data_IF_923485217192
#
_entry.id   IF_923485217192
#
_cell.length_a   1.000
_cell.length_b   1.000
_cell.length_c   1.000
_cell.angle_alpha   90.00
_cell.angle_beta   90.00
_cell.angle_gamma   90.00
#
_symmetry.space_group_name_H-M   'P 1'
#
loop_
_entity.id
_entity.type
_entity.pdbx_description
1 polymer ?
#
# COMPACT_ATOMS: atom_id res chain seq x y z
N UNK A 1 33.48 22.07 54.87
CA UNK A 1 32.52 21.38 54.62
C UNK A 1 33.71 19.66 54.66
N UNK A 2 33.75 18.32 55.83
CA UNK A 2 34.46 17.59 55.73
C UNK A 2 34.12 16.43 54.46
N UNK A 3 35.04 16.03 53.73
CA UNK A 3 34.65 14.97 52.91
C UNK A 3 34.19 13.69 53.78
N UNK A 4 33.47 13.07 54.09
CA UNK A 4 33.19 11.99 54.85
C UNK A 4 33.04 10.55 53.60
N UNK A 5 34.55 9.91 53.07
CA UNK A 5 34.53 9.01 52.76
C UNK A 5 33.79 7.99 53.00
N UNK A 6 32.56 7.72 52.56
CA UNK A 6 31.47 6.25 52.60
C UNK A 6 32.59 5.35 52.61
N UNK A 7 33.44 4.58 53.44
CA UNK A 7 34.06 3.26 53.30
C UNK A 7 33.48 2.15 53.26
N UNK A 8 32.18 2.33 53.05
CA UNK A 8 30.96 1.13 53.50
C UNK A 8 31.54 -0.21 53.54
N UNK A 9 32.22 -0.51 52.63
CA UNK A 9 33.01 -1.89 51.70
C UNK A 9 33.57 -2.48 52.80
N UNK A 10 34.51 -1.50 53.59
CA UNK A 10 35.42 -2.38 54.76
C UNK A 10 34.44 -2.89 56.12
N UNK A 11 33.34 -2.68 56.32
CA UNK A 11 32.56 -2.51 57.26
C UNK A 11 31.49 -3.64 57.07
N UNK A 12 31.47 -4.54 55.95
CA UNK A 12 30.72 -5.50 55.33
C UNK A 12 31.44 -7.02 55.94
N UNK A 13 30.86 -8.04 56.19
CA UNK A 13 30.96 -9.43 56.43
C UNK A 13 31.67 -9.87 55.25
N UNK A 14 33.09 -11.13 55.53
CA UNK A 14 33.65 -11.60 53.96
C UNK A 14 33.23 -12.01 53.35
N UNK A 15 32.18 -12.67 53.23
CA UNK A 15 31.35 -13.31 52.27
C UNK A 15 30.02 -12.24 51.37
N UNK A 16 29.85 -10.82 52.12
CA UNK A 16 29.12 -9.60 51.35
C UNK A 16 30.19 -8.87 50.25
N UNK A 17 31.73 -8.78 50.67
CA UNK A 17 32.69 -8.23 49.85
C UNK A 17 32.80 -9.35 48.62
N UNK A 18 32.60 -10.64 49.18
CA UNK A 18 33.19 -11.43 47.72
C UNK A 18 31.64 -11.52 46.94
N UNK A 19 30.53 -11.54 47.43
CA UNK A 19 29.13 -11.20 45.99
C UNK A 19 29.37 -9.87 45.71
N UNK A 20 29.51 -8.70 46.32
CA UNK A 20 29.87 -7.49 45.97
C UNK A 20 31.13 -7.52 44.88
N UNK A 21 32.04 -8.25 44.90
CA UNK A 21 33.41 -8.44 43.72
C UNK A 21 32.83 -8.82 42.18
N UNK A 22 32.23 -10.34 43.30
CA UNK A 22 31.26 -11.14 42.39
C UNK A 22 30.29 -10.67 41.37
N UNK A 23 29.49 -9.50 41.51
CA UNK A 23 28.51 -8.61 40.87
C UNK A 23 29.36 -7.89 40.29
N UNK A 24 30.30 -6.77 41.15
CA UNK A 24 30.50 -5.95 39.86
C UNK A 24 32.13 -6.49 38.84
N UNK A 25 32.04 -7.94 38.50
CA UNK A 25 32.66 -8.86 37.68
C UNK A 25 32.35 -8.94 36.66
N UNK A 26 30.80 -9.64 37.09
CA UNK A 26 29.76 -9.89 36.35
C UNK A 26 29.11 -8.80 35.21
N UNK A 27 28.95 -7.78 36.34
CA UNK A 27 28.33 -6.52 35.42
C UNK A 27 29.87 -5.85 34.28
N UNK A 28 30.91 -5.77 34.77
CA UNK A 28 32.14 -5.66 34.08
C UNK A 28 32.23 -6.39 32.89
N UNK A 29 32.11 -7.61 33.03
CA UNK A 29 31.82 -8.67 32.00
C UNK A 29 30.96 -8.50 31.08
N UNK A 30 29.63 -8.20 31.78
CA UNK A 30 28.85 -7.55 30.60
C UNK A 30 28.93 -6.49 29.58
N UNK A 31 29.59 -5.43 30.50
CA UNK A 31 30.14 -4.28 29.51
C UNK A 31 31.62 -4.40 29.02
N UNK A 32 32.29 -5.19 28.99
CA UNK A 32 33.59 -5.41 27.70
C UNK A 32 33.67 -6.34 27.48
N UNK A 33 32.39 -7.41 27.57
CA UNK A 33 31.98 -8.65 26.35
C UNK A 33 31.16 -8.19 24.97
N UNK A 34 30.58 -6.45 25.52
CA UNK A 34 29.74 -6.22 24.35
C UNK A 34 28.50 -6.61 23.93
N UNK A 35 27.48 -6.68 23.30
CA UNK A 35 26.09 -6.53 22.88
C UNK A 35 26.43 -7.57 21.38
N UNK A 36 27.93 -7.65 21.13
CA UNK A 36 28.44 -8.85 20.04
C UNK A 36 28.05 -10.45 20.20
N UNK A 37 28.68 -10.50 21.47
CA UNK A 37 28.65 -12.00 22.12
C UNK A 37 27.50 -12.25 22.91
N UNK A 38 26.46 -11.56 23.03
CA UNK A 38 25.16 -12.17 23.41
C UNK A 38 24.19 -12.52 21.93
N UNK A 39 24.49 -11.46 20.88
CA UNK A 39 23.65 -11.85 19.43
C UNK A 39 24.14 -13.45 19.07
N UNK A 40 25.60 -13.47 19.08
CA UNK A 40 26.12 -14.87 18.24
C UNK A 40 25.57 -16.20 19.04
N UNK A 41 25.04 -16.37 20.39
CA UNK A 41 24.69 -16.95 20.81
C UNK A 41 23.02 -18.11 20.17
N UNK A 42 22.47 -16.82 19.36
CA UNK A 42 21.10 -17.02 19.45
C UNK A 42 21.10 -17.07 17.63
N UNK A 43 21.70 -17.07 16.38
CA UNK A 43 22.36 -17.20 15.01
C UNK A 43 22.17 -18.13 14.73
N UNK A 44 22.17 -19.49 15.43
CA UNK A 44 21.71 -21.15 15.07
C UNK A 44 20.82 -21.47 15.12
N UNK A 45 19.62 -20.93 14.96
CA UNK A 45 18.09 -21.73 14.68
C UNK A 45 18.62 -21.67 13.25
N UNK A 46 18.25 -22.73 12.21
CA UNK A 46 18.33 -23.08 11.05
C UNK A 46 17.09 -22.32 10.82
N UNK A 47 17.18 -21.24 10.33
CA UNK A 47 16.06 -20.37 9.79
C UNK A 47 15.26 -21.02 8.71
N UNK A 48 14.39 -21.80 9.33
CA UNK A 48 13.45 -22.30 8.17
C UNK A 48 13.10 -21.48 7.10
N UNK A 49 12.54 -22.09 6.20
CA UNK A 49 11.94 -21.21 4.96
C UNK A 49 10.77 -20.52 6.01
N UNK A 50 11.11 -18.91 5.30
CA UNK A 50 9.98 -17.84 6.01
C UNK A 50 9.07 -18.30 5.77
N UNK A 51 7.79 -17.72 7.01
CA UNK A 51 6.83 -18.63 7.24
C UNK A 51 5.97 -17.48 6.03
N UNK A 52 4.92 -18.59 5.11
CA UNK A 52 4.60 -17.64 4.06
C UNK A 52 3.39 -16.95 4.58
N UNK A 53 3.36 -15.84 4.34
CA UNK A 53 2.34 -14.60 4.42
C UNK A 53 1.42 -14.63 3.63
N UNK A 54 0.03 -14.16 4.13
CA UNK A 54 -1.06 -13.88 3.78
C UNK A 54 -1.58 -12.11 3.93
N UNK A 55 -0.53 -11.35 3.48
CA UNK A 55 -1.00 -10.02 3.02
C UNK A 55 -2.75 -9.41 2.81
N UNK A 56 -3.24 -8.63 3.75
CA UNK A 56 -4.57 -7.92 3.77
C UNK A 56 -4.25 -6.48 3.81
N UNK A 57 -4.24 -6.17 2.30
CA UNK A 57 -4.14 -4.54 1.80
C UNK A 57 -5.29 -3.89 1.71
N UNK A 58 -5.90 -2.47 2.94
CA UNK A 58 -7.18 -1.84 2.38
C UNK A 58 -6.56 -0.81 1.62
N UNK A 59 -7.11 -0.23 0.80
CA UNK A 59 -6.49 0.87 -0.17
C UNK A 59 -7.98 1.70 -0.48
N UNK A 60 -7.43 2.85 0.33
CA UNK A 60 -8.88 3.94 -0.11
C UNK A 60 -7.77 4.66 -1.62
N UNK A 61 -9.12 4.60 -2.54
CA UNK A 61 -8.94 5.53 -3.88
C UNK A 61 -9.48 6.86 -3.10
N UNK A 62 -8.70 7.98 -3.72
CA UNK A 62 -9.38 9.68 -3.66
C UNK A 62 -9.49 10.02 -5.10
N UNK A 63 -10.79 9.49 -5.72
CA UNK A 63 -10.82 9.77 -7.26
C UNK A 63 -11.59 11.25 -7.53
N UNK A 64 -12.60 11.33 -6.83
CA UNK A 64 -13.54 12.81 -6.75
C UNK A 64 -13.52 13.45 -5.17
N UNK A 65 -12.01 13.97 -4.75
CA UNK A 65 -11.85 14.36 -3.54
C UNK A 65 -12.86 15.28 -2.93
N UNK A 66 -13.64 16.71 -4.39
CA UNK A 66 -14.76 17.23 -3.88
C UNK A 66 -16.26 16.23 -3.32
N UNK A 67 -16.09 15.08 -4.03
CA UNK A 67 -18.02 14.62 -3.35
C UNK A 67 -17.17 14.08 -2.79
N UNK A 68 -16.71 13.52 -1.72
CA UNK A 68 -16.43 13.03 -0.29
C UNK A 68 -17.04 14.05 0.80
N UNK A 69 -18.44 13.20 1.69
CA UNK A 69 -18.98 14.46 2.57
C UNK A 69 -18.44 14.05 3.91
N UNK A 70 -18.93 14.54 4.62
CA UNK A 70 -18.65 14.30 6.10
C UNK A 70 -18.22 12.55 6.66
N UNK A 71 -19.70 12.30 6.00
CA UNK A 71 -20.33 10.79 6.56
C UNK A 71 -19.21 10.02 6.01
N UNK A 72 -18.84 9.79 4.72
CA UNK A 72 -18.07 9.36 3.99
C UNK A 72 -16.31 9.58 5.42
N UNK A 73 -15.63 10.85 5.44
CA UNK A 73 -14.68 10.79 6.65
C UNK A 73 -15.25 9.95 7.85
N UNK A 74 -16.19 10.55 7.85
CA UNK A 74 -16.44 9.23 9.60
C UNK A 74 -16.83 7.57 9.36
N UNK A 75 -17.33 7.36 8.25
CA UNK A 75 -17.12 6.29 7.88
C UNK A 75 -15.75 5.46 7.70
N UNK A 76 -14.81 6.14 7.08
CA UNK A 76 -13.11 6.11 7.58
C UNK A 76 -12.49 5.76 8.65
N UNK A 77 -13.24 6.64 9.58
CA UNK A 77 -12.54 6.94 11.30
C UNK A 77 -13.38 5.82 11.94
N UNK A 78 -14.27 5.32 11.49
CA UNK A 78 -15.09 4.35 12.22
C UNK A 78 -14.74 3.05 11.94
N UNK A 79 -14.25 2.88 10.50
CA UNK A 79 -13.64 1.64 10.26
C UNK A 79 -12.02 1.33 11.00
N UNK A 80 -11.65 2.68 11.04
CA UNK A 80 -9.93 2.45 11.58
C UNK A 80 -10.04 2.21 12.88
N UNK A 81 -10.95 2.80 13.60
CA UNK A 81 -11.29 2.42 15.25
C UNK A 81 -11.51 1.04 15.31
N UNK A 82 -12.79 0.59 14.71
CA UNK A 82 -12.99 -0.75 14.46
C UNK A 82 -12.14 -1.69 14.27
N UNK A 83 -11.45 -1.83 13.87
CA UNK A 83 -10.18 -2.41 13.12
C UNK A 83 -8.63 -1.63 13.17
N UNK A 84 -8.18 -2.24 14.49
CA UNK A 84 -6.91 -0.98 14.72
C UNK A 84 -5.42 -1.85 14.73
N UNK A 85 -5.82 -3.30 14.35
CA UNK A 85 -4.40 -3.65 13.55
C UNK A 85 -4.56 -3.01 12.02
N UNK A 86 -5.93 -2.83 11.18
CA UNK A 86 -5.31 -2.23 10.10
C UNK A 86 -4.69 -1.22 9.80
N UNK A 87 -4.14 -1.43 8.53
CA UNK A 87 -3.20 -0.56 7.55
C UNK A 87 -3.70 0.07 6.38
N UNK A 88 -3.64 1.39 6.59
CA UNK A 88 -4.62 1.58 5.23
C UNK A 88 -3.48 2.22 3.99
N UNK A 89 -3.49 1.85 2.97
CA UNK A 89 -3.07 2.33 1.94
C UNK A 89 -4.01 3.60 1.30
N UNK A 90 -3.82 4.69 1.58
CA UNK A 90 -4.67 6.17 0.94
C UNK A 90 -3.96 6.28 -0.48
N UNK A 91 -4.29 5.87 -1.29
CA UNK A 91 -3.86 6.62 -2.74
C UNK A 91 -4.42 7.86 -2.85
N UNK A 92 -3.92 8.96 -2.74
CA UNK A 92 -4.41 10.55 -2.58
C UNK A 92 -4.16 11.21 -4.06
N UNK A 93 -5.23 11.34 -4.38
CA UNK A 93 -5.15 12.61 -5.43
C UNK A 93 -4.68 14.12 -5.26
N UNK A 94 -3.77 14.49 -5.69
CA UNK A 94 -3.20 16.07 -5.42
C UNK A 94 -4.01 17.00 -6.16
N UNK A 95 -5.08 16.57 -6.97
CA UNK A 95 -6.64 17.51 -7.59
C UNK A 95 -6.90 17.79 -6.31
N UNK A 96 -7.01 17.63 -5.22
CA UNK A 96 -7.32 18.17 -4.10
C UNK A 96 -7.34 20.04 -4.00
N UNK A 97 -5.77 20.14 -4.49
CA UNK A 97 -5.33 21.20 -4.48
C UNK A 97 -5.01 22.36 -5.61
N UNK A 98 -5.96 21.34 -6.58
CA UNK A 98 -5.89 22.30 -7.95
C UNK A 98 -7.84 22.87 -8.37
N UNK A 99 -8.67 21.76 -7.62
CA UNK A 99 -9.84 22.15 -7.81
C UNK A 99 -10.72 22.73 -6.45
N UNK A 100 -11.60 23.31 -6.25
CA UNK A 100 -12.10 23.78 -4.67
C UNK A 100 -12.96 22.71 -4.45
N UNK A 101 -11.90 22.47 -3.55
CA UNK A 101 -12.60 21.04 -2.09
C UNK A 101 -13.11 21.06 -0.82
N UNK A 102 -14.15 21.41 -0.80
CA UNK A 102 -15.09 22.24 0.92
C UNK A 102 -14.20 21.34 1.88
N UNK A 103 -14.13 19.87 2.00
CA UNK A 103 -13.60 19.54 2.64
C UNK A 103 -11.84 18.71 2.50
N UNK A 104 -11.08 19.56 1.58
CA UNK A 104 -9.57 18.51 1.54
C UNK A 104 -8.75 19.23 3.03
N UNK A 105 -9.17 20.00 3.69
CA UNK A 105 -8.14 19.70 4.79
C UNK A 105 -8.45 19.06 5.73
N UNK A 106 -9.99 18.67 5.96
CA UNK A 106 -10.29 17.67 6.85
C UNK A 106 -9.55 16.05 6.22
N UNK A 107 -10.05 15.57 5.19
CA UNK A 107 -9.27 14.60 4.48
C UNK A 107 -7.52 14.37 4.53
N UNK A 108 -7.29 15.65 4.40
CA UNK A 108 -5.53 15.58 4.35
C UNK A 108 -5.12 15.39 5.70
N UNK A 109 -6.09 16.05 6.60
CA UNK A 109 -5.39 15.90 8.09
C UNK A 109 -6.04 14.68 8.42
N UNK A 110 -6.49 13.79 8.22
CA UNK A 110 -7.52 12.25 8.43
C UNK A 110 -6.10 11.67 7.87
N UNK A 111 -5.96 11.35 6.49
CA UNK A 111 -4.77 10.67 5.85
C UNK A 111 -3.24 10.88 6.83
N UNK A 112 -3.12 12.39 7.19
CA UNK A 112 -1.97 12.18 7.96
C UNK A 112 -2.02 11.52 9.25
N UNK A 113 -3.07 11.62 9.50
CA UNK A 113 -3.08 10.94 11.30
C UNK A 113 -3.31 9.81 10.85
N UNK A 114 -3.59 8.80 10.27
CA UNK A 114 -3.81 7.52 9.76
C UNK A 114 -2.36 7.37 9.58
N UNK A 115 -1.39 8.23 9.26
CA UNK A 115 0.14 7.72 8.96
C UNK A 115 0.76 8.14 10.38
N UNK A 116 0.43 8.84 10.76
CA UNK A 116 1.55 9.33 11.94
C UNK A 116 1.07 8.39 13.58
N UNK A 117 -0.44 7.95 13.28
CA UNK A 117 -0.77 7.25 14.50
C UNK A 117 -0.96 5.82 14.09
N UNK A 118 -1.36 5.60 13.22
CA UNK A 118 -1.86 4.44 12.90
C UNK A 118 -0.71 3.31 11.42
N UNK A 119 0.76 3.97 11.16
CA UNK A 119 1.20 3.27 10.25
C UNK A 119 0.72 2.90 8.75
N UNK A 120 -0.40 3.80 8.66
CA UNK A 120 -0.74 4.19 7.17
C UNK A 120 0.41 4.65 5.95
N UNK A 121 0.49 4.55 5.02
CA UNK A 121 1.05 4.69 3.63
C UNK A 121 -0.01 5.63 2.94
N UNK A 122 0.36 6.47 2.60
CA UNK A 122 0.28 7.50 1.84
C UNK A 122 0.71 7.44 0.33
N UNK A 123 0.26 7.03 -0.78
CA UNK A 123 0.45 6.56 -2.42
C UNK A 123 -0.46 7.70 -2.94
N UNK A 124 -0.34 7.57 -4.52
CA UNK A 124 -0.92 8.27 -5.44
C UNK A 124 -1.28 7.63 -5.99
N UNK A 125 -2.96 8.53 -6.50
CA UNK A 125 -4.13 8.01 -7.25
C UNK A 125 -4.18 9.34 -8.36
N UNK A 126 -4.12 9.03 -9.64
CA UNK A 126 -4.10 10.41 -10.71
C UNK A 126 -5.13 9.94 -11.91
N UNK A 127 -6.20 10.56 -11.75
CA UNK A 127 -6.91 11.11 -12.85
C UNK A 127 -6.77 12.28 -13.62
N UNK A 128 -6.70 12.07 -15.10
CA UNK A 128 -6.53 13.28 -15.85
C UNK A 128 -6.90 15.13 -15.71
N UNK A 129 -7.29 15.53 -14.74
CA UNK A 129 -8.21 16.64 -14.31
C UNK A 129 -7.61 17.91 -14.69
N UNK A 130 -8.27 19.11 -16.00
CA UNK A 130 -7.65 19.52 -16.69
C UNK A 130 -7.26 20.59 -15.95
N UNK A 131 -7.84 20.84 -14.53
CA UNK A 131 -7.41 21.72 -13.42
C UNK A 131 -5.77 21.01 -12.69
N UNK A 132 -5.53 19.74 -12.51
CA UNK A 132 -4.09 19.34 -12.58
C UNK A 132 -3.18 19.37 -13.68
N UNK A 133 -3.70 19.21 -15.03
CA UNK A 133 -2.80 19.25 -15.69
C UNK A 133 -2.37 20.39 -16.12
N UNK A 134 -3.35 21.73 -16.09
CA UNK A 134 -3.09 23.11 -16.28
C UNK A 134 -1.90 23.53 -15.49
N UNK A 135 -1.94 23.24 -14.03
CA UNK A 135 -0.66 23.22 -12.83
C UNK A 135 0.56 22.81 -13.22
N UNK A 136 0.81 21.14 -13.37
CA UNK A 136 1.08 20.93 -14.27
C UNK A 136 2.33 20.90 -15.25
N UNK A 137 1.23 21.89 -16.13
CA UNK A 137 2.04 22.43 -17.28
C UNK A 137 1.74 21.55 -18.59
N UNK A 138 0.46 20.73 -18.57
CA UNK A 138 0.33 19.78 -19.60
C UNK A 138 -0.93 19.97 -20.17
N UNK A 139 -1.29 19.73 -22.05
CA UNK A 139 -1.93 20.38 -22.17
C UNK A 139 -3.02 19.24 -22.15
N UNK A 140 -4.18 19.67 -21.74
CA UNK A 140 -5.43 19.12 -21.35
C UNK A 140 -6.30 17.92 -22.88
N UNK A 141 -6.09 16.73 -22.78
CA UNK A 141 -7.09 15.89 -23.84
C UNK A 141 -8.10 15.46 -23.39
N UNK A 142 -9.47 15.49 -24.06
CA UNK A 142 -10.47 15.39 -23.66
C UNK A 142 -11.09 13.37 -24.39
N UNK A 143 -10.13 12.75 -24.93
CA UNK A 143 -10.31 12.25 -26.39
C UNK A 143 -8.77 11.23 -25.96
N UNK A 144 -8.51 9.92 -26.33
CA UNK A 144 -9.80 9.08 -25.77
C UNK A 144 -10.14 8.81 -24.20
N UNK A 145 -11.13 7.96 -24.24
CA UNK A 145 -12.21 8.33 -23.05
C UNK A 145 -12.05 6.96 -22.49
N UNK A 146 -12.25 6.56 -21.25
CA UNK A 146 -12.14 4.64 -20.51
C UNK A 146 -13.65 4.90 -20.66
N UNK A 147 -14.77 6.08 -20.44
CA UNK A 147 -15.86 6.00 -21.00
C UNK A 147 -16.73 5.91 -21.85
N UNK A 148 -17.45 4.58 -22.19
CA UNK A 148 -18.05 4.66 -23.79
C UNK A 148 -19.03 5.79 -24.26
N UNK A 149 -19.25 6.99 -23.53
CA UNK A 149 -19.23 8.43 -24.42
C UNK A 149 -18.33 8.87 -23.79
N UNK A 150 -17.97 9.18 -25.24
CA UNK A 150 -16.18 10.72 -25.35
C UNK A 150 -16.84 11.32 -23.50
N UNK A 151 -15.13 11.44 -23.18
CA UNK A 151 -15.13 11.91 -22.10
C UNK A 151 -16.37 13.47 -21.80
N UNK A 152 -16.62 13.18 -20.75
CA UNK A 152 -18.01 14.62 -20.51
C UNK A 152 -16.65 15.86 -20.12
N UNK A 153 -17.16 16.84 -20.59
CA UNK A 153 -16.06 17.72 -19.88
C UNK A 153 -17.27 18.26 -19.12
N UNK A 154 -17.95 18.10 -18.61
CA UNK A 154 -19.21 18.54 -17.36
C UNK A 154 -18.03 19.56 -16.54
N UNK A 155 -18.54 19.92 -15.54
CA UNK A 155 -17.66 20.46 -14.36
C UNK A 155 -17.13 19.05 -13.69
N UNK A 156 -18.05 17.70 -13.35
CA UNK A 156 -17.93 16.74 -12.87
C UNK A 156 -16.85 15.64 -13.22
N UNK A 157 -16.42 15.71 -14.72
CA UNK A 157 -15.88 14.97 -15.35
C UNK A 157 -14.83 15.19 -16.37
N UNK A 158 -14.22 16.58 -15.51
CA UNK A 158 -13.53 17.26 -17.24
C UNK A 158 -11.84 16.64 -16.51
N UNK A 159 -11.83 15.51 -17.56
CA UNK A 159 -10.54 14.48 -17.92
C UNK A 159 -10.52 13.21 -16.87
N UNK A 160 -12.09 13.33 -15.89
CA UNK A 160 -12.10 12.07 -15.13
C UNK A 160 -11.68 10.89 -15.75
N UNK A 161 -12.67 10.59 -17.04
CA UNK A 161 -12.57 9.23 -17.35
C UNK A 161 -11.19 9.29 -18.94
N UNK A 162 -10.32 10.17 -18.66
CA UNK A 162 -9.29 10.23 -19.58
C UNK A 162 -8.10 9.42 -19.51
N UNK A 163 -7.52 8.50 -19.63
CA UNK A 163 -6.57 7.10 -19.62
C UNK A 163 -4.95 8.10 -19.03
N UNK A 164 -4.10 8.07 -18.06
CA UNK A 164 -2.96 8.95 -18.08
C UNK A 164 -2.02 8.41 -19.10
N UNK A 165 -2.17 7.43 -20.00
CA UNK A 165 -1.30 6.10 -21.06
C UNK A 165 -1.34 7.09 -22.23
N UNK A 166 -2.36 7.98 -22.62
CA UNK A 166 -2.04 8.73 -24.11
C UNK A 166 -1.45 9.84 -23.50
N UNK A 167 -0.64 10.34 -22.93
CA UNK A 167 -0.03 11.24 -22.19
C UNK A 167 1.47 10.69 -22.69
N UNK A 168 2.43 11.79 -23.29
CA UNK A 168 3.71 11.49 -23.78
C UNK A 168 4.89 11.08 -22.17
N UNK A 169 5.77 10.44 -22.93
CA UNK A 169 6.60 10.20 -21.79
C UNK A 169 6.89 11.66 -20.56
N UNK A 170 7.32 12.79 -21.61
CA UNK A 170 7.83 13.95 -20.98
C UNK A 170 6.56 14.47 -20.25
N UNK A 171 5.30 14.31 -20.77
CA UNK A 171 4.18 14.83 -20.23
C UNK A 171 3.72 14.19 -18.83
N UNK A 172 3.74 12.64 -18.93
CA UNK A 172 3.63 12.24 -17.72
C UNK A 172 4.91 12.22 -16.54
N UNK A 173 5.65 12.87 -17.08
CA UNK A 173 7.30 13.10 -16.01
C UNK A 173 6.67 14.66 -15.83
N UNK A 174 6.36 15.45 -16.33
CA UNK A 174 5.89 16.75 -15.99
C UNK A 174 4.45 16.70 -14.58
N UNK A 175 3.74 15.62 -14.69
CA UNK A 175 2.40 15.42 -14.23
C UNK A 175 2.93 14.51 -12.48
N UNK A 176 3.91 13.66 -13.02
CA UNK A 176 4.56 13.18 -11.59
C UNK A 176 5.66 13.93 -10.56
N UNK A 177 6.21 15.01 -11.13
CA UNK A 177 6.78 15.73 -10.95
C UNK A 177 6.30 16.72 -9.95
N UNK A 178 5.06 17.18 -10.79
CA UNK A 178 4.15 18.13 -9.74
C UNK A 178 3.24 17.66 -8.65
N UNK A 179 2.83 16.49 -8.81
CA UNK A 179 2.40 15.43 -7.94
C UNK A 179 3.31 15.25 -6.18
N UNK A 180 4.13 15.14 -6.84
CA UNK A 180 5.58 14.63 -5.82
C UNK A 180 5.89 16.20 -4.95
N UNK A 181 5.78 17.42 -6.11
CA UNK A 181 6.07 18.32 -5.53
C UNK A 181 4.95 19.07 -4.16
N UNK A 182 3.94 18.57 -4.73
CA UNK A 182 2.65 18.98 -3.71
C UNK A 182 2.53 18.10 -2.74
N UNK A 183 3.21 16.82 -2.45
CA UNK A 183 3.14 15.70 -1.51
C UNK A 183 4.07 16.25 -0.43
N UNK A 184 5.36 17.29 -1.08
CA UNK A 184 6.44 17.94 -0.57
C UNK A 184 5.81 18.67 0.47
N UNK A 185 5.22 19.51 -0.37
CA UNK A 185 4.52 21.18 0.28
C UNK A 185 3.56 20.75 1.12
N UNK A 186 2.75 19.98 1.04
CA UNK A 186 1.64 19.47 1.63
C UNK A 186 2.25 18.38 2.98
N UNK A 187 3.38 18.31 3.06
CA UNK A 187 3.92 17.31 4.04
C UNK A 187 3.08 16.01 4.45
N UNK A 188 3.09 15.56 2.82
CA UNK A 188 2.40 14.20 2.96
C UNK A 188 3.16 12.58 2.67
N UNK A 189 4.58 13.15 2.54
CA UNK A 189 5.63 12.24 2.59
C UNK A 189 5.89 11.66 1.43
N UNK A 190 6.99 10.83 0.97
CA UNK A 190 7.35 10.75 -0.01
C UNK A 190 6.69 9.33 -0.74
N UNK A 191 5.62 9.67 -1.48
CA UNK A 191 4.47 8.34 -1.97
C UNK A 191 5.48 7.05 -2.57
N UNK A 192 5.01 6.18 -2.34
CA UNK A 192 5.99 4.65 -2.72
C UNK A 192 5.28 3.89 -3.89
N UNK A 193 3.77 4.02 -3.64
CA UNK A 193 2.78 3.70 -4.38
C UNK A 193 2.05 4.42 -5.13
N UNK A 194 1.45 4.38 -6.50
CA UNK A 194 1.12 5.07 -7.38
C UNK A 194 -0.17 4.02 -7.91
N UNK A 195 -1.85 4.28 -8.53
CA UNK A 195 -2.79 4.02 -9.45
C UNK A 195 -3.26 5.01 -9.99
N UNK A 196 -2.96 4.73 -11.45
CA UNK A 196 -3.58 5.93 -12.68
C UNK A 196 -5.40 5.85 -12.14
N UNK A 197 -6.06 6.42 -12.48
CA UNK A 197 -7.15 6.53 -12.94
C UNK A 197 -7.63 5.27 -13.73
N UNK A 198 -8.82 4.76 -13.67
CA UNK A 198 -9.72 3.57 -14.19
C UNK A 198 -8.80 2.13 -14.33
N UNK A 199 -7.70 2.50 -13.53
CA UNK A 199 -6.70 1.30 -13.44
C UNK A 199 -5.56 0.96 -14.81
N UNK A 200 -5.84 2.29 -15.46
CA UNK A 200 -4.84 2.65 -16.87
C UNK A 200 -3.73 2.17 -16.85
N UNK A 201 -3.03 1.07 -17.40
CA UNK A 201 -1.96 1.23 -17.48
C UNK A 201 -1.14 0.44 -18.99
N UNK A 202 0.64 0.69 -19.36
CA UNK A 202 1.10 0.55 -20.09
C UNK A 202 2.75 0.67 -19.78
N UNK A 203 3.77 -0.04 -20.57
CA UNK A 203 4.76 0.09 -20.22
C UNK A 203 5.36 1.41 -19.95
N UNK A 204 5.13 2.10 -20.86
CA UNK A 204 5.29 3.53 -20.87
C UNK A 204 5.40 4.23 -19.47
N UNK A 205 4.13 4.15 -18.85
CA UNK A 205 3.28 4.60 -17.68
C UNK A 205 3.86 3.68 -16.48
N UNK A 206 4.61 2.37 -16.54
CA UNK A 206 5.40 1.83 -15.44
C UNK A 206 6.38 2.11 -15.51
N UNK A 207 7.29 2.30 -16.82
CA UNK A 207 8.82 2.91 -16.81
C UNK A 207 9.19 4.38 -15.81
N UNK A 208 7.93 5.07 -16.40
CA UNK A 208 7.77 6.53 -15.54
C UNK A 208 7.61 6.36 -14.18
N UNK A 209 6.61 5.75 -13.63
CA UNK A 209 6.32 5.84 -12.49
C UNK A 209 7.89 5.17 -11.68
N UNK A 210 8.57 4.32 -12.09
CA UNK A 210 9.85 3.76 -11.67
C UNK A 210 10.46 4.58 -11.47
N UNK A 211 10.88 5.24 -12.54
CA UNK A 211 11.78 6.51 -12.71
C UNK A 211 11.91 7.13 -11.96
N UNK A 212 10.50 7.67 -11.53
CA UNK A 212 10.08 8.78 -10.54
C UNK A 212 10.15 8.51 -9.14
N UNK A 213 10.44 7.61 -9.14
CA UNK A 213 11.04 7.07 -7.81
C UNK A 213 9.12 6.24 -6.84
N UNK A 214 8.40 5.86 -7.67
CA UNK A 214 8.20 4.60 -6.90
C UNK A 214 8.35 3.56 -7.21
N UNK A 215 7.93 2.62 -6.18
CA UNK A 215 8.01 1.28 -6.18
C UNK A 215 7.26 0.14 -6.28
N UNK A 216 5.88 0.82 -6.59
CA UNK A 216 4.12 -0.12 -6.86
C UNK A 216 3.65 0.37 -7.64
N UNK A 217 2.94 -0.40 -8.44
CA UNK A 217 1.76 0.07 -9.30
C UNK A 217 1.03 -1.12 -8.67
N UNK A 218 -0.39 -0.27 -8.59
CA UNK A 218 -1.43 -0.26 -7.81
C UNK A 218 -2.51 -0.47 -8.90
N UNK A 219 -2.35 -1.03 -10.26
CA UNK A 219 -3.09 -0.72 -10.92
C UNK A 219 -3.89 -2.18 -11.82
N UNK A 220 -3.37 -3.24 -11.66
CA UNK A 220 -3.78 -4.59 -12.04
C UNK A 220 -4.85 -4.78 -11.65
N UNK A 221 -6.16 -4.74 -12.67
CA UNK A 221 -7.51 -4.66 -12.43
C UNK A 221 -7.91 -6.40 -12.97
N UNK A 222 -8.70 -7.18 -12.45
CA UNK A 222 -9.22 -8.13 -12.95
C UNK A 222 -10.73 -7.54 -13.83
N UNK A 223 -10.29 -8.24 -15.30
CA UNK A 223 -11.61 -7.81 -16.03
C UNK A 223 -12.48 -8.40 -15.55
N UNK A 224 -13.86 -7.07 -16.03
CA UNK A 224 -15.05 -7.81 -15.37
C UNK A 224 -16.32 -7.19 -16.58
N UNK A 225 -17.31 -7.73 -16.47
CA UNK A 225 -18.32 -7.51 -17.09
C UNK A 225 -19.55 -6.60 -16.40
N UNK A 226 -19.09 -6.74 -15.34
CA UNK A 226 -19.60 -5.24 -13.95
C UNK A 226 -19.63 -3.55 -14.41
N UNK A 227 -17.96 -3.45 -15.10
CA UNK A 227 -17.96 -2.18 -15.89
C UNK A 227 -19.71 -1.58 -16.66
N UNK A 228 -20.55 -2.37 -16.97
CA UNK A 228 -21.41 -1.90 -17.21
C UNK A 228 -21.17 -1.39 -19.11
N UNK A 229 -22.36 -0.88 -19.77
CA UNK A 229 -22.35 -0.90 -21.05
C UNK A 229 -21.21 0.38 -21.03
N UNK A 230 -21.50 1.37 -19.92
CA UNK A 230 -21.05 2.87 -20.27
C UNK A 230 -19.77 2.95 -20.19
N UNK A 231 -18.70 1.53 -19.65
CA UNK A 231 -16.77 1.39 -19.42
C UNK A 231 -16.74 0.40 -20.68
N UNK A 232 -17.47 -0.41 -20.39
CA UNK A 232 -17.01 -1.98 -21.33
C UNK A 232 -16.81 -1.72 -22.89
N UNK A 233 -16.27 -1.39 -23.62
CA UNK A 233 -15.29 -1.88 -24.41
C UNK A 233 -13.75 -0.88 -24.47
N UNK A 234 -14.62 0.25 -24.16
CA UNK A 234 -13.05 1.46 -24.09
C UNK A 234 -12.29 1.19 -23.38
N UNK A 235 -13.35 0.95 -21.66
CA UNK A 235 -12.13 0.25 -21.00
C UNK A 235 -11.00 -1.18 -21.02
N UNK A 236 -11.56 -1.67 -21.38
CA UNK A 236 -11.06 -2.97 -22.18
C UNK A 236 -9.84 -3.04 -23.08
N UNK A 237 -9.95 -1.96 -23.91
CA UNK A 237 -8.79 -1.47 -25.19
C UNK A 237 -7.72 -0.70 -24.03
N UNK A 238 -8.53 0.21 -23.57
CA UNK A 238 -7.40 1.29 -22.81
C UNK A 238 -6.98 1.17 -21.78
N UNK A 239 -6.75 0.33 -20.75
CA UNK A 239 -6.93 -0.23 -19.48
C UNK A 239 -5.51 -1.16 -19.60
N UNK A 240 -5.25 -1.55 -20.74
CA UNK A 240 -3.96 -2.44 -20.99
C UNK A 240 -4.37 -3.99 -20.02
N UNK A 241 -5.29 -3.93 -19.22
CA UNK A 241 -5.70 -5.61 -18.59
C UNK A 241 -6.26 -6.81 -19.49
N UNK A 242 -6.30 -7.82 -19.54
CA UNK A 242 -7.02 -8.49 -20.20
C UNK A 242 -7.02 -9.95 -18.66
N UNK A 243 -7.32 -11.35 -19.51
CA UNK A 243 -8.03 -12.18 -18.56
C UNK A 243 -6.69 -13.02 -18.04
N UNK A 244 -5.47 -12.65 -18.11
CA UNK A 244 -4.48 -13.05 -17.31
C UNK A 244 -4.54 -12.34 -15.87
N UNK A 245 -5.50 -11.31 -15.58
CA UNK A 245 -4.86 -10.48 -13.94
C UNK A 245 -6.23 -11.07 -13.56
N UNK A 246 -6.37 -11.92 -12.84
CA UNK A 246 -7.52 -12.57 -12.24
C UNK A 246 -7.72 -12.12 -10.48
N UNK A 247 -8.97 -12.81 -9.85
CA UNK A 247 -8.74 -11.93 -8.44
C UNK A 247 -7.84 -13.48 -7.72
N UNK A 248 -7.19 -14.08 -7.92
CA UNK A 248 -6.46 -15.00 -7.65
C UNK A 248 -4.74 -14.67 -7.94
N UNK A 249 -4.73 -13.11 -8.76
CA UNK A 249 -3.51 -12.75 -8.85
C UNK A 249 -2.78 -12.18 -7.86
N UNK A 250 -1.73 -12.94 -7.91
CA UNK A 250 -0.59 -12.20 -6.54
C UNK A 250 0.27 -11.23 -6.79
N UNK A 251 0.86 -10.54 -6.25
CA UNK A 251 2.13 -9.22 -6.48
C UNK A 251 3.11 -9.80 -7.78
N UNK A 252 3.26 -9.21 -8.64
CA UNK A 252 4.11 -10.04 -9.38
C UNK A 252 5.09 -8.48 -9.83
N UNK A 253 6.60 -9.17 -10.51
CA UNK A 253 7.10 -8.36 -11.46
C UNK A 253 6.98 -7.87 -12.27
N UNK A 254 7.15 -6.68 -12.72
CA UNK A 254 6.60 -6.18 -14.12
C UNK A 254 7.92 -6.51 -15.09
N UNK A 255 7.72 -7.15 -15.83
CA UNK A 255 8.71 -7.28 -17.16
C UNK A 255 8.84 -5.84 -17.80
N UNK A 256 9.63 -5.69 -18.77
CA UNK A 256 10.16 -4.19 -19.84
C UNK A 256 9.03 -4.45 -21.01
N UNK A 257 8.27 -6.01 -21.11
CA UNK A 257 7.90 -5.93 -22.67
C UNK A 257 5.99 -6.42 -22.46
N UNK A 258 5.76 -6.47 -21.08
CA UNK A 258 4.47 -6.58 -20.86
C UNK A 258 4.47 -5.95 -19.75
N UNK A 259 2.93 -5.80 -19.17
CA UNK A 259 2.46 -5.29 -17.45
C UNK A 259 1.69 -6.46 -17.09
N UNK A 260 1.46 -7.48 -17.92
CA UNK A 260 0.83 -8.98 -17.70
C UNK A 260 2.06 -9.41 -16.45
N UNK A 261 1.09 -10.52 -15.63
CA UNK A 261 1.64 -11.20 -14.73
C UNK A 261 2.69 -12.40 -15.49
N UNK A 262 2.52 -12.65 -16.80
CA UNK A 262 3.06 -13.62 -17.95
C UNK A 262 4.40 -13.26 -18.32
N UNK A 263 5.01 -11.82 -17.48
CA UNK A 263 6.28 -11.31 -18.31
C UNK A 263 7.54 -11.98 -17.73
N UNK A 264 8.78 -12.19 -18.38
CA UNK A 264 9.70 -12.27 -17.50
C UNK A 264 10.78 -11.73 -17.60
N UNK A 265 12.00 -11.93 -17.02
CA UNK A 265 13.35 -10.73 -17.56
C UNK A 265 13.34 -10.51 -18.41
N UNK A 266 14.22 -8.82 -18.79
CA UNK A 266 14.45 -8.40 -17.74
C UNK A 266 13.12 -7.46 -17.38
N UNK A 267 13.36 -7.17 -16.28
CA UNK A 267 12.18 -5.87 -15.26
C UNK A 267 12.35 -5.13 -15.23
N UNK A 268 11.23 -4.00 -15.20
CA UNK A 268 11.32 -2.53 -15.05
C UNK A 268 11.76 -2.24 -13.63
N UNK A 269 12.92 -1.79 -13.39
CA UNK A 269 13.75 -1.60 -12.35
C UNK A 269 12.90 0.12 -11.64
N UNK A 270 12.79 -0.03 -10.29
CA UNK A 270 12.62 1.15 -9.52
C UNK A 270 13.76 2.25 -9.06
N UNK A 271 13.54 2.96 -8.84
CA UNK A 271 14.63 3.67 -8.04
C UNK A 271 16.06 3.26 -7.16
N UNK A 272 15.57 2.18 -6.59
CA UNK A 272 16.36 1.10 -5.62
C UNK A 272 17.10 -0.06 -6.28
N UNK A 273 17.09 -0.14 -7.68
CA UNK A 273 17.43 -1.08 -8.42
C UNK A 273 16.67 -2.56 -8.77
N UNK A 274 16.02 -2.81 -7.52
CA UNK A 274 14.78 -3.70 -7.33
C UNK A 274 13.78 -3.45 -8.43
N UNK A 275 12.97 -4.34 -9.00
CA UNK A 275 11.84 -5.11 -9.40
C UNK A 275 10.61 -3.37 -8.92
N UNK A 276 10.46 -3.11 -10.65
CA UNK A 276 8.83 -2.50 -9.88
C UNK A 276 7.83 -3.79 -9.62
N UNK A 277 7.09 -3.69 -8.45
CA UNK A 277 5.92 -4.68 -8.57
C UNK A 277 4.46 -3.98 -9.06
N UNK A 278 4.04 -4.83 -9.20
CA UNK A 278 2.41 -4.62 -9.81
C UNK A 278 1.39 -5.40 -8.52
N UNK A 279 0.62 -4.62 -8.01
CA UNK A 279 -0.21 -5.00 -7.33
C UNK A 279 -1.28 -5.07 -7.48
N UNK A 280 -2.14 -5.79 -7.87
CA UNK A 280 -3.61 -6.58 -8.01
C UNK A 280 -4.94 -6.33 -7.48
N UNK A 281 -5.30 -5.76 -7.98
CA UNK A 281 -6.68 -4.94 -7.25
C UNK A 281 -7.98 -6.19 -6.99
N UNK A 282 -7.09 -7.05 -6.22
CA UNK A 282 -8.16 -8.48 -6.04
C UNK A 282 -9.91 -8.54 -6.07
N UNK A 283 -9.94 -7.68 -4.73
CA UNK A 283 -11.38 -8.15 -4.89
C UNK A 283 -12.00 -6.53 -5.78
N UNK A 284 -11.36 -6.00 -6.89
CA UNK A 284 -11.77 -5.06 -7.40
C UNK A 284 -12.46 -3.71 -6.35
N UNK A 285 -13.47 -2.76 -7.17
CA UNK A 285 -14.17 -1.80 -6.54
C UNK A 285 -15.23 -2.24 -5.13
N UNK A 286 -15.30 -1.29 -4.37
CA UNK A 286 -16.67 -1.18 -3.48
C UNK A 286 -17.96 -1.54 -4.13
N UNK A 287 -18.50 -0.87 -5.43
CA UNK A 287 -19.49 -1.65 -5.63
C UNK A 287 -19.96 -2.36 -6.39
N UNK A 288 -18.85 -3.21 -6.58
CA UNK A 288 -18.74 -4.16 -7.83
C UNK A 288 -18.68 -5.60 -7.10
N UNK A 289 -18.45 -5.62 -5.78
CA UNK A 289 -17.74 -6.79 -4.53
C UNK A 289 -19.09 -6.72 -3.85
N UNK A 290 -19.39 -8.00 -3.40
CA UNK A 290 -20.53 -8.30 -2.16
C UNK A 290 -19.17 -8.81 -1.39
N UNK A 291 -19.93 -8.82 0.25
CA UNK A 291 -19.16 -9.52 1.61
C UNK A 291 -18.80 -10.86 1.07
N UNK A 292 -19.64 -11.62 0.40
CA UNK A 292 -19.19 -13.17 0.48
C UNK A 292 -18.41 -13.65 -1.04
N UNK A 293 -18.24 -12.09 -1.31
CA UNK A 293 -17.01 -12.98 -2.60
C UNK A 293 -16.07 -12.34 -1.95
N UNK A 294 -15.65 -11.24 -1.24
CA UNK A 294 -14.67 -10.94 -0.81
C UNK A 294 -13.87 -11.56 0.42
N UNK A 295 -15.11 -12.83 1.10
CA UNK A 295 -14.76 -13.42 1.83
C UNK A 295 -14.10 -14.53 1.12
N UNK A 296 -14.66 -15.03 0.15
CA UNK A 296 -14.15 -16.46 -1.19
C UNK A 296 -13.10 -15.75 -1.58
N UNK A 297 -12.37 -14.70 -2.12
CA UNK A 297 -11.10 -14.23 -2.56
C UNK A 297 -9.90 -14.64 -1.60
N UNK A 298 -10.62 -14.05 0.04
CA UNK A 298 -9.94 -14.16 0.28
C UNK A 298 -8.86 -15.56 1.24
N UNK A 299 -10.07 -16.28 1.25
CA UNK A 299 -10.04 -18.14 1.30
C UNK A 299 -8.91 -18.19 -0.22
N UNK A 300 -9.24 -18.05 -0.93
CA UNK A 300 -8.52 -18.50 -2.19
C UNK A 300 -7.17 -18.28 -1.61
N UNK A 301 -6.98 -17.19 -1.93
CA UNK A 301 -5.48 -16.63 -1.40
C UNK A 301 -5.30 -16.86 -0.20
N UNK A 302 -5.52 -17.69 0.79
CA UNK A 302 -5.01 -18.42 2.00
C UNK A 302 -4.78 -19.58 1.85
N UNK A 303 -5.11 -20.35 0.44
CA UNK A 303 -4.86 -21.11 -0.10
C UNK A 303 -3.67 -21.48 -0.12
N UNK A 304 -2.93 -20.33 -1.16
CA UNK A 304 -1.56 -19.93 -1.41
C UNK A 304 -0.38 -19.85 -0.41
N UNK A 305 -0.92 -19.38 1.04
CA UNK A 305 -0.31 -19.32 2.04
C UNK A 305 -0.11 -21.16 2.65
N UNK A 306 -1.17 -21.85 2.43
CA UNK A 306 -1.52 -22.91 3.16
C UNK A 306 -0.04 -23.47 2.41
N UNK A 307 0.16 -23.54 1.36
CA UNK A 307 1.20 -24.00 0.33
C UNK A 307 2.21 -23.31 0.00
N UNK A 308 2.55 -23.07 1.49
CA UNK A 308 3.78 -22.19 1.16
C UNK A 308 4.60 -20.94 0.69
N UNK A 309 3.49 -20.31 -0.22
CA UNK A 309 3.76 -19.32 -0.96
C UNK A 309 2.93 -17.88 -0.23
N UNK A 310 3.74 -17.09 -0.59
CA UNK A 310 3.44 -15.23 -0.38
C UNK A 310 2.02 -14.96 -1.21
N UNK A 311 1.06 -14.70 -0.51
CA UNK A 311 0.06 -14.11 -1.12
C UNK A 311 -0.76 -12.51 -0.55
N UNK A 312 -1.34 -12.09 -1.67
CA UNK A 312 -2.50 -10.42 -0.90
C UNK A 312 -2.91 -10.31 -1.55
N UNK A 313 -4.12 -9.73 -0.83
CA UNK A 313 -5.54 -9.85 -0.77
C UNK A 313 -5.54 -7.88 -0.65
N UNK A 314 -6.60 -7.52 -2.03
CA UNK A 314 -6.58 -5.94 -1.72
C UNK A 314 -8.32 -6.06 -1.45
N UNK A 315 -8.71 -4.91 -0.98
CA UNK A 315 -9.84 -4.37 -0.35
C UNK A 315 -9.57 -2.89 -0.56
N UNK A 316 -10.48 -2.28 -1.88
CA UNK A 316 -10.40 -1.77 -2.14
C UNK A 316 -11.93 -0.98 -1.87
N UNK A 317 -11.56 0.94 -1.25
CA UNK A 317 -12.72 1.45 -1.55
C UNK A 317 -12.17 2.94 -1.83
N UNK A 318 -13.65 3.72 -2.27
CA UNK A 318 -13.74 4.91 -3.36
C UNK A 318 -13.79 5.78 -1.62
N UNK A 319 -13.32 6.99 -1.90
CA UNK A 319 -13.72 7.89 -0.87
C UNK A 319 -15.25 8.48 -0.58
N UNK A 320 -15.52 8.89 -1.96
CA UNK A 320 -16.99 9.41 -1.67
C UNK A 320 -18.11 7.98 -1.54
N UNK A 321 -17.43 6.72 -1.60
CA UNK A 321 -18.69 5.30 -1.38
C UNK A 321 -18.48 4.97 0.33
N UNK A 322 -17.85 5.32 0.87
CA UNK A 322 -17.26 5.40 1.99
C UNK A 322 -18.39 4.89 3.17
N UNK A 323 -19.17 5.58 3.67
CA UNK A 323 -20.06 5.91 4.39
C UNK A 323 -21.69 4.59 3.64
N UNK A 324 -21.31 4.74 2.48
CA UNK A 324 -22.65 3.90 2.03
C UNK A 324 -22.03 2.22 2.01
N UNK A 325 -20.85 2.00 2.19
CA UNK A 325 -20.44 0.64 2.47
C UNK A 325 -19.75 0.36 3.59
N UNK A 326 -19.82 1.10 4.27
CA UNK A 326 -19.11 0.86 5.92
C UNK A 326 -19.47 -0.54 6.56
N UNK A 327 -20.79 -0.88 6.65
CA UNK A 327 -21.19 -2.00 6.90
C UNK A 327 -20.54 -3.34 6.57
N UNK A 328 -20.48 -3.42 4.92
CA UNK A 328 -19.74 -4.01 4.22
C UNK A 328 -18.30 -4.31 4.48
N UNK A 329 -17.84 -3.09 4.40
CA UNK A 329 -16.63 -3.48 5.02
C UNK A 329 -16.02 -3.82 6.47
N UNK A 330 -16.93 -3.41 7.21
CA UNK A 330 -16.50 -3.64 8.89
C UNK A 330 -17.49 -5.00 9.04
N UNK A 331 -18.07 -6.19 8.08
CA UNK A 331 -18.40 -7.07 8.22
C UNK A 331 -16.95 -8.26 7.68
N UNK A 332 -16.65 -7.20 6.60
CA UNK A 332 -15.45 -8.36 6.20
C UNK A 332 -14.34 -8.28 6.89
N UNK A 333 -13.75 -6.74 7.66
CA UNK A 333 -12.63 -6.96 8.25
C UNK A 333 -13.22 -7.67 9.23
N UNK A 334 -13.80 -8.03 10.47
CA UNK A 334 -14.73 -8.74 11.57
C UNK A 334 -14.20 -9.86 10.42
N UNK A 335 -14.28 -10.51 9.68
CA UNK A 335 -14.24 -11.99 9.53
C UNK A 335 -12.93 -12.09 9.02
N UNK A 336 -11.72 -10.98 8.76
CA UNK A 336 -10.29 -11.19 8.48
C UNK A 336 -9.90 -11.18 10.27
N UNK A 337 -10.28 -10.08 10.53
CA UNK A 337 -9.80 -10.23 12.33
C UNK A 337 -9.96 -11.64 13.15
N UNK A 338 -11.31 -12.32 13.20
CA UNK A 338 -11.19 -13.87 13.43
C UNK A 338 -10.10 -14.54 12.28
N UNK A 339 -10.06 -14.21 11.56
CA UNK A 339 -9.08 -15.45 10.34
C UNK A 339 -7.70 -15.36 11.15
N UNK A 340 -6.86 -14.17 11.42
CA UNK A 340 -6.41 -13.56 12.08
C UNK A 340 -5.46 -14.37 13.06
N UNK A 341 -6.60 -14.50 14.00
CA UNK A 341 -6.57 -15.31 15.53
C UNK A 341 -6.47 -16.72 15.24
N UNK A 342 -7.19 -17.04 14.36
CA UNK A 342 -7.71 -19.04 14.19
C UNK A 342 -6.53 -19.41 13.74
N UNK A 343 -5.85 -18.27 12.63
CA UNK A 343 -4.85 -19.24 11.63
C UNK A 343 -3.42 -19.47 12.13
N UNK A 344 -3.16 -18.03 13.63
CA UNK A 344 -1.90 -17.85 14.19
C UNK A 344 -2.08 -19.20 15.13
N UNK A 345 -2.78 -20.02 15.46
CA UNK A 345 -2.51 -21.02 16.32
C UNK A 345 -2.03 -22.28 15.31
N UNK A 346 -1.80 -21.96 14.02
CA UNK A 346 -2.02 -23.18 12.85
C UNK A 346 -0.56 -22.86 12.16
N UNK A 347 -0.05 -22.16 12.59
CA UNK A 347 1.38 -21.25 11.85
C UNK A 347 1.28 -20.67 10.55
N UNK A 348 -0.06 -20.38 10.34
CA UNK A 348 -0.16 -19.03 9.28
C UNK A 348 -0.37 -17.46 9.61
N UNK A 349 0.92 -17.08 9.27
CA UNK A 349 0.37 -15.76 9.63
C UNK A 349 -0.06 -14.80 8.45
N UNK A 350 -0.77 -14.30 8.92
CA UNK A 350 -1.99 -13.26 8.40
C UNK A 350 -1.90 -11.78 8.87
N UNK A 351 -1.44 -10.86 7.60
CA UNK A 351 -0.96 -9.85 8.54
C UNK A 351 -1.86 -8.35 7.45
N UNK A 352 -2.25 -7.21 8.20
CA UNK A 352 -2.76 -5.70 7.34
C UNK A 352 -1.54 -5.23 7.19
N UNK A 353 -1.26 -4.91 5.93
CA UNK A 353 0.07 -4.75 5.39
C UNK A 353 -0.23 -3.42 4.24
N UNK A 354 0.61 -2.41 4.59
CA UNK A 354 0.28 -1.38 3.67
C UNK A 354 1.01 -1.78 1.94
N UNK A 355 0.78 -1.09 0.72
CA UNK A 355 1.32 -1.91 0.20
C UNK A 355 3.16 -1.71 -0.17
N UNK A 356 3.84 -0.83 0.36
CA UNK A 356 4.84 -0.42 0.71
C UNK A 356 5.64 -1.64 1.13
N UNK A 357 4.72 -2.01 2.79
CA UNK A 357 5.45 -3.21 3.70
C UNK A 357 5.18 -4.74 2.75
N UNK A 358 4.06 -4.79 1.55
CA UNK A 358 3.92 -6.31 0.93
C UNK A 358 5.26 -6.12 -0.16
N UNK A 359 5.79 -5.23 -0.70
CA UNK A 359 6.85 -5.02 -1.41
C UNK A 359 8.14 -5.29 -0.52
N UNK A 360 7.97 -4.95 0.44
CA UNK A 360 9.49 -5.15 1.06
C UNK A 360 9.73 -6.30 1.63
N UNK A 361 8.25 -7.13 2.01
CA UNK A 361 8.63 -8.55 2.13
C UNK A 361 8.38 -9.22 1.10
N UNK A 362 8.15 -9.14 -0.28
CA UNK A 362 8.31 -9.81 -1.28
C UNK A 362 9.37 -10.00 -1.49
N UNK A 363 10.54 -9.41 -1.30
CA UNK A 363 11.91 -9.38 -2.13
C UNK A 363 12.77 -9.96 -0.71
N UNK A 364 11.91 -9.92 0.26
CA UNK A 364 12.55 -10.76 1.47
C UNK A 364 12.41 -11.68 2.06
N UNK A 365 11.34 -12.42 1.02
CA UNK A 365 11.16 -13.83 1.09
C UNK A 365 11.53 -14.53 0.11
N UNK A 366 12.37 -15.79 0.71
CA UNK A 366 12.90 -16.34 -0.12
C UNK A 366 12.03 -17.86 -0.88
N UNK A 367 10.66 -16.88 -0.43
CA UNK A 367 9.77 -18.30 -1.21
C UNK A 367 8.91 -17.95 -1.91
N UNK A 368 9.60 -17.04 -3.30
CA UNK A 368 9.45 -16.77 -4.56
C UNK A 368 9.78 -17.27 -5.04
N UNK A 369 10.03 -18.40 -5.49
CA UNK A 369 10.85 -18.82 -6.86
C UNK A 369 10.78 -17.87 -7.63
N UNK A 370 11.52 -17.44 -8.68
CA UNK A 370 11.43 -17.05 -10.12
C UNK A 370 10.57 -17.70 -10.57
N UNK A 371 9.21 -17.39 -11.77
CA UNK A 371 8.19 -18.00 -12.41
C UNK A 371 8.72 -18.91 -13.08
#
# INVERSE_FOLDING_TARGET
>A
MKDEDTNWFKTLPWWQKILVLLVGFIIAALFFLGPDVFGQINENKSQGPPEPILHVSVVSHFDQPWAMGIDDLNAFQTLTKNHPKMRWTHLYNPVAYTQLTPHYKKMESFVKKCRDDHGAEIGVHLHMYESLLKKAGVKFRNSPSMNAKSADTSQDDTGYSVPMTIYSRNEIDKILNFTLNKFKERNLGRPRSFCAGFYAASIELQKAIATNGYYISAAAFPPSNKFGAQYAPSWHELSGWNKTVTVRSRPYKISEETILPIGTAPYIKAKDGKPLIEFPQTCKIDWMVSVEHMKTIFREHLKFCKQGQMSAVCLAIHENNAAQHLEKYDTVLNYIDEQILSNAEKGIRIEYSTLSAIRDNFFESKANPEP
#
